data_IF_793252206871
#
_entry.id   IF_793252206871
#
_cell.length_a   1.000
_cell.length_b   1.000
_cell.length_c   1.000
_cell.angle_alpha   90.00
_cell.angle_beta   90.00
_cell.angle_gamma   90.00
#
_symmetry.space_group_name_H-M   'P 1'
#
loop_
_entity.id
_entity.type
_entity.pdbx_description
1 polymer ?
#
# COMPACT_ATOMS: atom_id res chain seq x y z
N UNK A 1 -48.83 6.16 28.88
CA UNK A 1 -47.73 5.74 29.34
C UNK A 1 -46.82 4.56 28.66
N UNK A 2 -48.00 3.44 29.08
CA UNK A 2 -47.27 2.30 28.81
C UNK A 2 -47.32 1.97 27.35
N UNK A 3 -46.93 2.56 26.51
CA UNK A 3 -46.55 2.21 24.89
C UNK A 3 -45.35 2.77 24.78
N UNK A 4 -45.00 3.93 24.98
CA UNK A 4 -43.67 4.77 25.54
C UNK A 4 -43.13 4.05 25.99
N UNK A 5 -43.25 3.74 27.32
CA UNK A 5 -42.30 2.68 27.90
C UNK A 5 -42.03 1.19 27.50
N UNK A 6 -43.01 0.53 26.75
CA UNK A 6 -41.97 -0.54 25.87
C UNK A 6 -41.53 0.09 25.00
N UNK A 7 -42.02 0.77 24.08
CA UNK A 7 -40.85 1.51 22.80
C UNK A 7 -39.45 1.69 23.11
N UNK A 8 -39.50 2.44 24.50
CA UNK A 8 -37.63 2.43 25.42
C UNK A 8 -37.25 1.55 25.30
N UNK A 9 -37.75 0.69 26.29
CA UNK A 9 -37.28 -0.56 26.65
C UNK A 9 -36.59 -1.90 25.65
N UNK A 10 -37.40 -1.55 24.12
CA UNK A 10 -37.13 -2.60 23.25
C UNK A 10 -36.03 -1.68 22.45
N UNK A 11 -35.95 -0.18 22.39
CA UNK A 11 -34.74 0.29 22.14
C UNK A 11 -33.54 0.43 22.52
N UNK A 12 -33.42 0.32 24.01
CA UNK A 12 -32.56 -0.24 25.13
C UNK A 12 -32.15 -1.75 24.66
N UNK A 13 -32.89 -2.44 25.00
CA UNK A 13 -32.32 -4.03 24.77
C UNK A 13 -31.94 -4.24 23.13
N UNK A 14 -32.69 -3.68 21.94
CA UNK A 14 -31.77 -3.47 20.91
C UNK A 14 -30.44 -2.56 20.67
N UNK A 15 -30.14 -1.52 21.33
CA UNK A 15 -29.17 -1.23 21.90
C UNK A 15 -27.99 -2.17 22.55
N UNK A 16 -28.29 -2.77 23.63
CA UNK A 16 -27.48 -4.33 23.97
C UNK A 16 -27.77 -5.21 23.08
N UNK A 17 -27.87 -5.42 22.27
CA UNK A 17 -28.24 -6.77 21.35
C UNK A 17 -27.54 -6.32 19.93
N UNK A 18 -26.77 -5.12 19.84
CA UNK A 18 -25.91 -4.62 19.27
C UNK A 18 -24.58 -5.26 19.19
N UNK A 19 -24.00 -6.49 18.24
CA UNK A 19 -22.86 -6.66 18.16
C UNK A 19 -21.67 -5.85 18.17
N UNK A 20 -21.02 -5.59 19.21
CA UNK A 20 -20.19 -4.20 18.78
C UNK A 20 -19.48 -5.26 17.71
N UNK A 21 -19.00 -4.50 16.46
CA UNK A 21 -18.21 -5.40 15.44
C UNK A 21 -16.83 -4.55 15.83
N UNK A 22 -16.35 -5.12 16.87
CA UNK A 22 -15.25 -4.83 16.54
C UNK A 22 -13.90 -4.32 15.19
N UNK A 23 -13.46 -3.70 15.08
CA UNK A 23 -12.63 -3.23 13.75
C UNK A 23 -11.66 -4.10 14.07
N UNK A 24 -11.42 -4.62 13.07
CA UNK A 24 -9.95 -6.20 13.23
C UNK A 24 -8.71 -4.88 13.20
N UNK A 25 -7.69 -5.33 13.86
CA UNK A 25 -6.46 -5.16 14.67
C UNK A 25 -5.40 -6.03 13.78
N UNK A 26 -4.73 -4.86 13.01
CA UNK A 26 -3.37 -5.87 12.52
C UNK A 26 -2.80 -6.49 13.53
N UNK A 27 -2.21 -6.18 14.24
CA UNK A 27 -1.44 -6.94 15.35
C UNK A 27 -2.52 -8.45 15.16
N UNK A 28 -3.81 -8.43 15.67
CA UNK A 28 -4.59 -9.52 16.39
C UNK A 28 -4.79 -10.06 15.02
N UNK A 29 -4.73 -10.17 13.80
CA UNK A 29 -5.15 -10.41 12.61
C UNK A 29 -3.66 -11.40 12.26
N UNK A 30 -2.44 -10.37 12.77
CA UNK A 30 -1.07 -11.25 12.74
C UNK A 30 -0.71 -12.29 13.54
N UNK A 31 -1.29 -12.10 14.72
CA UNK A 31 -0.67 -12.95 16.04
C UNK A 31 -1.97 -14.27 15.79
N UNK A 32 -3.08 -14.36 14.86
CA UNK A 32 -3.86 -15.06 14.70
C UNK A 32 -3.32 -15.83 13.70
N UNK A 33 -2.43 -15.33 12.49
CA UNK A 33 -1.56 -15.75 12.02
C UNK A 33 -0.46 -17.21 11.91
N UNK A 34 -0.34 -16.72 13.63
CA UNK A 34 0.96 -17.59 13.88
C UNK A 34 2.07 -16.31 14.36
N UNK A 35 1.90 -15.72 14.06
CA UNK A 35 3.67 -14.57 14.35
C UNK A 35 3.57 -14.26 15.48
N UNK A 36 5.23 -14.13 15.81
CA UNK A 36 5.31 -13.56 16.81
C UNK A 36 5.52 -12.04 16.89
N UNK A 37 5.07 -10.96 17.38
CA UNK A 37 5.02 -10.02 16.85
C UNK A 37 5.13 -8.76 18.50
N UNK A 38 5.54 -7.43 18.30
CA UNK A 38 5.42 -6.60 19.32
C UNK A 38 4.87 -5.21 18.41
N UNK A 39 4.34 -5.01 19.85
CA UNK A 39 3.86 -3.34 19.43
C UNK A 39 4.44 -2.29 18.52
N UNK A 40 6.07 -2.19 18.97
CA UNK A 40 6.57 -1.31 18.41
C UNK A 40 6.74 -1.20 16.86
N UNK A 41 6.57 -2.61 16.37
CA UNK A 41 6.40 -2.75 15.41
C UNK A 41 5.61 -2.61 14.23
N UNK A 42 4.08 -2.47 14.60
CA UNK A 42 2.80 -2.26 14.62
C UNK A 42 3.22 -1.17 12.99
N UNK A 43 2.99 -1.68 11.77
CA UNK A 43 2.91 -0.86 10.40
C UNK A 43 1.88 0.27 10.73
N UNK A 44 2.42 1.68 10.47
CA UNK A 44 2.00 3.16 10.25
C UNK A 44 0.57 2.72 9.46
N UNK A 45 0.99 2.60 8.35
CA UNK A 45 0.07 2.08 7.46
C UNK A 45 -0.50 0.35 6.71
N UNK A 46 -1.22 0.05 6.55
CA UNK A 46 -1.40 -1.11 5.46
C UNK A 46 -3.03 -1.50 4.78
N UNK A 47 -3.12 -1.78 3.33
CA UNK A 47 -4.09 -1.91 2.57
C UNK A 47 -4.13 -3.48 1.97
N UNK A 48 -4.74 -4.15 1.79
CA UNK A 48 -4.95 -5.31 0.71
C UNK A 48 -6.07 -4.74 -0.26
N UNK A 49 -5.44 -5.29 -1.30
CA UNK A 49 -6.87 -5.29 -2.47
C UNK A 49 -6.72 -6.30 -3.77
N UNK A 50 -7.83 -6.70 -4.01
CA UNK A 50 -8.03 -7.17 -5.38
C UNK A 50 -7.72 -6.97 -6.39
N UNK A 51 -6.55 -6.84 -7.07
CA UNK A 51 -6.32 -6.61 -8.30
C UNK A 51 -7.34 -6.95 -9.63
N UNK A 52 -8.10 -7.97 -9.44
CA UNK A 52 -8.30 -8.12 -10.58
C UNK A 52 -9.72 -6.45 -10.44
N UNK A 53 -10.65 -6.77 -9.25
CA UNK A 53 -11.90 -6.29 -8.80
C UNK A 53 -11.42 -4.87 -8.71
N UNK A 54 -10.63 -4.65 -7.81
CA UNK A 54 -10.00 -3.13 -7.46
C UNK A 54 -10.97 -3.12 -6.18
N UNK A 55 -11.05 -4.10 -5.29
CA UNK A 55 -11.66 -3.58 -4.00
C UNK A 55 -10.71 -4.03 -3.40
N UNK A 56 -11.05 -2.92 -2.38
CA UNK A 56 -10.09 -2.72 -0.88
C UNK A 56 -10.92 -3.95 0.14
N UNK A 57 -9.83 -5.09 0.36
CA UNK A 57 -10.18 -5.84 1.44
C UNK A 57 -9.90 -5.67 2.31
N UNK A 58 -8.53 -5.00 2.78
CA UNK A 58 -8.78 -4.17 4.37
C UNK A 58 -7.57 -3.30 4.03
N UNK A 59 -7.73 -2.25 4.90
CA UNK A 59 -7.36 -0.85 4.83
C UNK A 59 -6.97 -0.44 6.51
N UNK A 60 -5.99 0.33 7.07
CA UNK A 60 -5.42 0.70 8.23
C UNK A 60 -4.63 2.11 7.81
N UNK A 61 -5.46 3.26 7.86
CA UNK A 61 -4.76 4.84 7.81
C UNK A 61 -3.96 4.77 6.13
N UNK A 62 -4.60 3.90 5.40
CA UNK A 62 -4.28 4.21 4.21
C UNK A 62 -4.10 5.44 3.32
N UNK A 63 -4.43 6.53 3.89
CA UNK A 63 -4.33 7.84 3.09
C UNK A 63 -3.48 8.92 4.24
N UNK A 64 -2.41 8.22 5.23
CA UNK A 64 -1.55 9.36 5.68
C UNK A 64 -0.07 9.36 4.63
N UNK A 65 0.24 10.38 4.67
CA UNK A 65 1.20 10.59 3.89
C UNK A 65 2.54 10.13 4.74
N UNK A 66 3.61 9.05 3.94
CA UNK A 66 4.62 8.42 4.40
C UNK A 66 5.76 8.52 2.85
N UNK A 67 7.40 8.50 3.75
CA UNK A 67 8.34 8.33 2.94
C UNK A 67 8.27 6.44 2.33
N UNK A 68 8.06 6.43 0.89
CA UNK A 68 7.96 5.24 0.31
C UNK A 68 9.48 4.51 0.10
N UNK A 69 10.87 5.65 0.37
CA UNK A 69 11.85 4.72 0.32
C UNK A 69 11.99 4.13 -1.06
N UNK A 70 12.73 3.01 -1.36
CA UNK A 70 12.93 2.30 -2.27
C UNK A 70 11.67 1.58 -2.97
N UNK A 71 10.74 1.64 -2.91
CA UNK A 71 9.02 1.24 -3.25
C UNK A 71 9.17 2.18 -4.70
N UNK A 72 9.45 3.33 -4.33
CA UNK A 72 10.25 4.72 -5.69
C UNK A 72 9.87 3.82 -6.64
N UNK A 73 11.68 3.48 -6.73
CA UNK A 73 11.93 2.61 -8.19
C UNK A 73 11.27 1.76 -8.77
N UNK A 74 9.45 1.62 -8.25
CA UNK A 74 8.71 1.09 -9.02
C UNK A 74 7.90 1.75 -9.88
N UNK A 75 8.25 3.35 -9.92
CA UNK A 75 7.45 4.28 -10.46
C UNK A 75 8.86 4.47 -11.92
N UNK A 76 9.90 5.01 -11.74
CA UNK A 76 10.88 4.43 -12.44
C UNK A 76 10.63 3.28 -14.03
N UNK A 77 10.56 2.21 -12.74
CA UNK A 77 10.33 0.88 -13.97
C UNK A 77 8.78 1.06 -14.34
N UNK A 78 7.80 1.33 -13.87
CA UNK A 78 6.41 1.81 -13.96
C UNK A 78 6.57 2.61 -16.16
N UNK A 79 7.54 3.63 -15.76
CA UNK A 79 7.29 4.22 -16.72
C UNK A 79 8.49 3.75 -17.87
N UNK A 80 9.13 3.15 -17.63
CA UNK A 80 10.57 2.56 -18.50
C UNK A 80 9.37 1.05 -19.38
N UNK A 81 8.24 0.32 -18.15
CA UNK A 81 8.12 -0.35 -19.12
C UNK A 81 6.56 0.52 -20.03
N UNK A 82 6.41 1.70 -19.67
CA UNK A 82 5.01 2.17 -20.97
C UNK A 82 6.30 2.95 -22.04
N UNK A 83 7.52 2.43 -22.08
CA UNK A 83 7.90 2.60 -23.33
C UNK A 83 8.86 1.63 -24.08
N UNK A 84 8.51 0.61 -23.18
CA UNK A 84 8.82 -0.89 -24.19
C UNK A 84 7.40 -1.62 -24.29
N UNK A 85 6.32 -1.00 -24.40
CA UNK A 85 5.36 -1.18 -24.71
C UNK A 85 4.82 -0.40 -25.82
N UNK A 86 5.62 1.25 -25.88
CA UNK A 86 5.11 1.51 -26.80
C UNK A 86 6.59 1.14 -28.27
N UNK A 87 7.04 -0.06 -27.87
CA UNK A 87 8.34 -0.18 -29.11
C UNK A 87 9.91 0.76 -28.99
N UNK A 88 10.04 1.67 -27.98
CA UNK A 88 10.70 2.69 -28.28
C UNK A 88 12.44 1.68 -28.14
N UNK A 89 12.14 1.46 -26.82
CA UNK A 89 13.09 0.33 -26.14
C UNK A 89 12.94 -1.08 -26.19
N UNK A 90 13.51 -1.70 -26.34
CA UNK A 90 13.61 -3.50 -26.23
C UNK A 90 14.15 -3.89 -25.02
N UNK A 91 13.91 -5.30 -24.44
CA UNK A 91 14.70 -5.67 -23.18
C UNK A 91 16.29 -5.80 -23.23
N UNK A 92 16.79 -5.85 -24.93
CA UNK A 92 17.92 -6.12 -25.37
C UNK A 92 18.68 -4.59 -25.53
N UNK A 93 18.19 -3.75 -25.58
CA UNK A 93 18.46 -2.40 -25.36
C UNK A 93 19.44 -2.16 -24.59
N UNK A 94 20.81 -1.48 -24.66
CA UNK A 94 21.88 -1.05 -23.81
C UNK A 94 21.87 0.17 -23.43
N UNK A 95 22.10 0.32 -22.03
CA UNK A 95 22.98 1.53 -21.61
C UNK A 95 24.35 1.39 -21.06
N UNK A 96 25.04 2.17 -21.74
CA UNK A 96 26.60 2.26 -21.46
C UNK A 96 27.14 3.23 -20.03
N UNK A 97 26.99 2.52 -19.23
CA UNK A 97 27.45 3.01 -18.17
C UNK A 97 28.55 3.95 -18.09
N UNK A 98 28.34 5.40 -17.10
CA UNK A 98 29.14 6.49 -17.13
C UNK A 98 30.44 6.22 -16.00
N UNK A 99 31.26 6.99 -15.99
CA UNK A 99 32.33 7.25 -14.63
C UNK A 99 31.14 7.48 -13.67
N UNK A 100 29.92 8.56 -13.99
CA UNK A 100 29.30 8.90 -12.76
C UNK A 100 28.61 7.80 -12.64
N UNK A 101 28.32 6.88 -13.32
CA UNK A 101 27.57 5.73 -12.39
C UNK A 101 28.41 5.17 -11.71
N UNK A 102 29.15 4.62 -11.99
CA UNK A 102 30.48 4.07 -11.79
C UNK A 102 30.66 4.52 -10.25
N UNK A 103 30.49 6.12 -10.22
CA UNK A 103 30.70 6.77 -8.68
C UNK A 103 29.43 6.55 -7.98
N UNK A 104 28.26 6.65 -8.46
CA UNK A 104 26.74 6.27 -7.53
C UNK A 104 27.06 5.21 -7.16
N UNK A 105 27.29 4.07 -7.58
CA UNK A 105 27.16 2.59 -7.61
C UNK A 105 28.29 2.44 -6.02
N UNK A 106 29.50 3.65 -5.81
CA UNK A 106 30.40 2.72 -4.76
C UNK A 106 29.35 4.12 -3.76
N UNK A 107 28.75 4.66 -3.83
CA UNK A 107 28.52 5.12 -2.31
C UNK A 107 27.23 3.92 -1.64
N UNK A 108 27.96 3.90 -0.38
CA UNK A 108 27.31 2.95 0.77
C UNK A 108 26.10 3.41 1.10
N UNK A 109 25.92 4.22 1.33
CA UNK A 109 24.98 5.26 2.11
C UNK A 109 23.73 4.97 1.80
N UNK A 110 23.69 4.45 0.04
CA UNK A 110 22.24 3.82 -0.66
C UNK A 110 22.53 2.60 -1.16
N UNK A 111 21.47 1.80 -1.29
CA UNK A 111 21.54 0.50 -1.77
C UNK A 111 22.03 0.73 -3.20
N UNK A 112 23.10 0.25 -3.53
CA UNK A 112 23.92 -0.28 -4.93
C UNK A 112 24.87 -1.71 -5.06
N UNK A 113 24.58 -2.05 -6.64
CA UNK A 113 25.28 -3.04 -6.98
C UNK A 113 26.67 -2.35 -7.96
N UNK A 114 27.28 -3.66 -8.16
CA UNK A 114 28.90 -2.94 -8.87
C UNK A 114 28.05 -2.24 -10.36
N UNK A 115 29.05 -1.41 -10.79
CA UNK A 115 28.73 -1.00 -12.69
C UNK A 115 29.78 -0.38 -12.75
N UNK A 116 30.19 -0.89 -13.73
CA UNK A 116 31.69 -0.43 -14.07
C UNK A 116 31.27 0.54 -15.72
N UNK A 117 32.09 1.88 -15.38
CA UNK A 117 31.73 2.65 -16.59
C UNK A 117 33.11 1.77 -17.81
N UNK A 118 31.86 2.14 -18.74
CA UNK A 118 32.23 1.75 -20.12
C UNK A 118 31.40 0.14 -20.91
N UNK A 119 31.12 -0.30 -19.79
CA UNK A 119 30.06 -1.59 -19.77
C UNK A 119 28.77 -1.29 -20.30
N UNK A 120 28.19 -1.89 -21.06
CA UNK A 120 26.87 -1.87 -21.81
C UNK A 120 25.86 -2.87 -21.42
N UNK A 121 25.04 -2.12 -20.13
CA UNK A 121 24.25 -3.20 -19.86
C UNK A 121 22.88 -2.84 -20.19
N UNK A 122 22.07 -4.56 -20.50
CA UNK A 122 21.13 -4.50 -20.98
C UNK A 122 19.68 -3.79 -20.21
N UNK A 123 18.75 -3.57 -20.82
CA UNK A 123 17.53 -2.96 -19.72
C UNK A 123 17.05 -4.16 -18.97
N UNK A 124 17.25 -5.29 -19.33
CA UNK A 124 16.92 -6.20 -18.37
C UNK A 124 17.39 -6.76 -17.26
N UNK A 125 18.99 -6.08 -17.22
CA UNK A 125 19.51 -6.42 -16.20
C UNK A 125 19.40 -5.33 -15.15
N UNK A 126 19.01 -4.06 -15.80
CA UNK A 126 18.61 -2.68 -15.05
C UNK A 126 17.57 -2.89 -14.41
N UNK A 127 16.57 -3.36 -15.46
CA UNK A 127 15.26 -4.04 -14.44
C UNK A 127 15.67 -4.63 -12.95
N UNK A 128 16.24 -5.74 -13.78
CA UNK A 128 16.60 -6.62 -12.40
C UNK A 128 17.05 -6.10 -10.88
N UNK A 129 18.43 -5.38 -11.32
CA UNK A 129 19.25 -4.72 -10.45
C UNK A 129 18.44 -3.62 -9.87
N UNK A 130 17.51 -2.84 -10.42
CA UNK A 130 16.52 -1.80 -9.33
C UNK A 130 15.79 -2.35 -8.60
N UNK A 131 14.98 -3.50 -9.18
CA UNK A 131 13.86 -4.25 -8.55
C UNK A 131 14.52 -5.24 -7.31
N UNK A 132 15.52 -6.09 -7.51
CA UNK A 132 16.13 -7.26 -6.82
C UNK A 132 16.67 -6.50 -5.28
N UNK A 133 17.87 -6.13 -5.92
CA UNK A 133 19.23 -5.53 -4.88
C UNK A 133 18.91 -3.72 -4.74
N UNK A 134 17.56 -3.46 -5.60
CA UNK A 134 17.20 -2.27 -5.26
C UNK A 134 18.25 -1.02 -5.45
N UNK A 135 19.14 -1.09 -6.57
CA UNK A 135 20.12 -0.47 -7.14
C UNK A 135 19.76 1.06 -7.24
N UNK A 136 20.49 2.65 -6.90
CA UNK A 136 19.87 3.28 -7.25
C UNK A 136 20.69 4.07 -8.20
N UNK A 137 22.05 3.37 -8.33
CA UNK A 137 23.01 3.17 -9.60
C UNK A 137 22.46 3.37 -11.26
N UNK A 138 21.74 1.92 -11.11
CA UNK A 138 20.80 0.88 -12.42
C UNK A 138 19.50 2.00 -12.49
N UNK A 139 18.63 2.25 -11.43
CA UNK A 139 17.51 3.20 -11.40
C UNK A 139 18.16 4.64 -12.28
N UNK A 140 19.29 5.46 -11.75
CA UNK A 140 19.51 6.93 -11.95
C UNK A 140 20.08 6.39 -13.65
N UNK A 141 20.61 5.71 -14.31
CA UNK A 141 20.75 4.98 -15.46
C UNK A 141 19.72 4.94 -16.49
N UNK A 142 18.78 4.40 -15.87
CA UNK A 142 16.99 4.21 -16.37
C UNK A 142 16.34 5.52 -17.02
N UNK A 143 16.58 6.40 -15.35
CA UNK A 143 16.33 7.52 -15.39
C UNK A 143 16.68 8.57 -16.30
N UNK A 144 17.96 8.55 -16.53
CA UNK A 144 18.92 9.78 -17.39
C UNK A 144 18.42 9.05 -18.96
N UNK A 145 18.57 7.83 -19.36
CA UNK A 145 18.11 7.42 -20.02
C UNK A 145 16.96 8.06 -20.51
N UNK A 146 15.76 7.68 -20.38
CA UNK A 146 14.37 7.87 -20.78
C UNK A 146 14.17 9.26 -20.06
N UNK A 147 15.44 10.48 -19.99
CA UNK A 147 15.36 12.44 -19.65
C UNK A 147 16.09 12.68 -20.71
N UNK A 148 17.18 12.10 -21.19
CA UNK A 148 17.87 12.37 -22.36
C UNK A 148 18.70 13.29 -20.90
N UNK A 149 19.32 12.71 -19.41
CA UNK A 149 20.32 12.92 -18.89
C UNK A 149 19.50 14.20 -17.83
N UNK A 150 18.15 14.68 -17.85
CA UNK A 150 17.60 15.63 -17.56
C UNK A 150 16.99 14.76 -16.43
N UNK A 151 17.39 15.04 -15.17
CA UNK A 151 17.13 14.46 -13.65
C UNK A 151 15.70 15.01 -13.44
N UNK A 152 15.74 16.99 -13.45
CA UNK A 152 14.04 17.36 -13.36
C UNK A 152 13.22 17.03 -14.17
N UNK A 153 13.56 16.88 -15.68
CA UNK A 153 12.53 16.55 -16.37
C UNK A 153 11.88 14.99 -16.18
N UNK A 154 12.86 14.18 -15.48
CA UNK A 154 12.05 12.79 -15.36
C UNK A 154 11.26 12.86 -14.17
N UNK A 155 12.17 13.69 -12.94
CA UNK A 155 10.44 13.81 -11.78
C UNK A 155 9.66 14.39 -12.37
N UNK A 156 10.00 15.01 -12.92
CA UNK A 156 8.43 15.98 -13.94
C UNK A 156 7.50 14.89 -14.17
N UNK A 157 8.27 14.15 -15.25
CA UNK A 157 7.47 13.19 -15.60
C UNK A 157 7.11 11.97 -14.74
N UNK A 158 7.65 11.44 -13.54
CA UNK A 158 7.10 10.89 -12.46
C UNK A 158 5.77 11.54 -11.40
N UNK A 159 5.70 12.89 -11.85
CA UNK A 159 5.23 13.72 -10.79
C UNK A 159 3.57 13.56 -11.96
N UNK A 160 3.69 13.88 -12.96
CA UNK A 160 2.77 13.74 -13.53
C UNK A 160 2.06 12.40 -14.40
N UNK A 161 2.75 11.28 -14.33
CA UNK A 161 2.23 9.90 -14.27
C UNK A 161 1.71 9.71 -13.05
N UNK A 162 1.69 10.14 -11.54
CA UNK A 162 1.61 9.84 -10.17
C UNK A 162 -0.08 10.78 -10.38
N UNK A 163 -0.16 12.04 -11.33
CA UNK A 163 -1.38 12.38 -11.43
C UNK A 163 -2.25 11.80 -12.32
N UNK A 164 -1.70 11.34 -13.36
CA UNK A 164 -2.55 10.35 -14.32
C UNK A 164 -3.16 8.89 -13.62
N UNK A 165 -2.21 8.57 -12.77
CA UNK A 165 -2.62 7.28 -12.04
C UNK A 165 -3.70 7.90 -10.86
N UNK A 166 -4.28 8.93 -10.62
CA UNK A 166 -5.43 9.58 -9.58
C UNK A 166 -4.24 9.45 -8.08
N UNK A 167 -3.08 9.42 -8.11
CA UNK A 167 -2.33 9.52 -7.01
C UNK A 167 -2.21 11.06 -6.15
N UNK A 168 -3.09 11.02 -5.69
CA UNK A 168 -3.47 12.82 -5.24
C UNK A 168 -2.47 13.14 -3.82
N UNK A 169 -2.09 12.41 -3.37
CA UNK A 169 -1.66 12.39 -2.15
C UNK A 169 0.23 12.22 -2.27
N UNK A 170 0.50 12.20 -3.55
CA UNK A 170 1.91 11.82 -4.29
C UNK A 170 2.38 12.87 -4.34
N UNK A 171 4.17 12.74 -3.97
CA UNK A 171 4.52 13.74 -5.01
C UNK A 171 6.36 13.07 -4.63
N UNK A 172 7.03 13.34 -5.54
CA UNK A 172 8.74 12.73 -5.64
C UNK A 172 9.68 14.22 -5.66
N UNK A 173 10.73 14.23 -5.51
CA UNK A 173 12.01 14.82 -5.21
C UNK A 173 12.98 13.97 -6.14
N UNK A 174 12.88 12.56 -6.40
CA UNK A 174 14.04 12.21 -6.79
C UNK A 174 13.61 10.78 -7.35
N UNK A 175 14.22 9.90 -8.12
CA UNK A 175 13.96 9.18 -9.09
C UNK A 175 13.89 7.47 -8.37
N UNK A 176 14.33 7.20 -7.41
CA UNK A 176 15.04 6.52 -6.44
C UNK A 176 14.49 5.97 -5.34
N UNK A 177 13.87 7.14 -4.52
CA UNK A 177 13.69 7.04 -2.95
C UNK A 177 15.09 7.39 -2.07
N UNK A 178 16.22 7.41 -2.68
CA UNK A 178 17.04 7.97 -1.63
C UNK A 178 16.95 9.84 -2.16
N UNK A 179 17.24 10.65 -1.13
CA UNK A 179 17.59 12.05 -1.49
C UNK A 179 18.31 12.38 -2.44
N UNK A 180 18.26 13.32 -2.97
CA UNK A 180 19.56 13.97 -4.30
C UNK A 180 20.56 13.59 -3.72
N UNK A 181 20.74 14.41 -2.46
CA UNK A 181 21.90 14.65 -1.37
C UNK A 181 22.64 13.56 -1.36
N UNK A 182 21.89 12.60 -0.91
CA UNK A 182 22.64 11.14 -0.89
C UNK A 182 23.49 11.19 -2.19
N UNK A 183 23.34 11.18 -3.37
CA UNK A 183 24.24 11.03 -4.36
C UNK A 183 25.36 11.61 -4.33
N UNK A 184 25.91 12.83 -3.38
CA UNK A 184 27.48 12.92 -3.17
C UNK A 184 27.30 14.35 -4.65
N UNK A 185 26.73 14.60 -5.24
CA UNK A 185 26.67 15.70 -6.55
C UNK A 185 26.26 15.16 -7.75
N UNK A 186 26.25 13.68 -7.75
CA UNK A 186 26.49 12.59 -8.92
C UNK A 186 25.15 12.74 -9.78
N UNK A 187 23.64 13.10 -8.91
CA UNK A 187 22.51 13.27 -9.31
C UNK A 187 22.20 14.38 -8.88
N UNK A 188 21.45 15.22 -10.11
CA UNK A 188 21.14 16.94 -9.63
C UNK A 188 20.01 17.24 -10.32
N UNK A 189 18.47 17.19 -9.69
CA UNK A 189 17.32 17.52 -9.75
C UNK A 189 17.18 18.99 -9.40
N UNK A 190 18.10 19.89 -10.50
CA UNK A 190 17.70 21.30 -9.88
C UNK A 190 16.37 22.24 -9.43
N UNK A 191 15.63 21.45 -10.06
CA UNK A 191 14.13 21.71 -9.93
C UNK A 191 13.53 21.58 -8.41
N UNK A 192 14.13 20.78 -7.78
CA UNK A 192 13.64 19.82 -6.62
C UNK A 192 14.66 20.32 -4.99
N UNK A 193 14.00 20.08 -4.33
CA UNK A 193 14.74 20.41 -2.92
C UNK A 193 15.31 18.59 -2.79
N UNK A 194 16.96 18.95 -2.82
CA UNK A 194 17.96 17.93 -2.66
C UNK A 194 17.67 17.37 -1.72
N UNK A 195 17.40 17.58 -0.24
CA UNK A 195 16.91 17.11 1.06
C UNK A 195 15.73 16.25 1.21
N UNK A 196 14.70 16.91 0.33
CA UNK A 196 13.30 15.81 0.35
C UNK A 196 13.53 14.38 0.01
N UNK A 197 12.52 13.80 0.48
CA UNK A 197 12.10 12.65 0.52
C UNK A 197 10.76 12.49 -0.52
N UNK A 198 10.95 11.56 -1.20
CA UNK A 198 9.59 11.08 -1.53
C UNK A 198 8.45 10.90 -0.46
N UNK A 199 7.09 11.40 -1.59
CA UNK A 199 5.81 11.52 -0.33
C UNK A 199 4.83 10.62 -1.21
N UNK A 200 4.36 9.61 -0.50
CA UNK A 200 2.89 8.90 -1.13
C UNK A 200 2.00 8.16 -0.03
N UNK A 201 1.07 7.33 0.04
CA UNK A 201 -0.07 6.72 0.63
C UNK A 201 0.13 5.62 0.18
N UNK A 202 -0.58 4.51 1.36
CA UNK A 202 -0.53 2.84 0.95
C UNK A 202 -1.53 2.83 -0.04
N UNK A 203 -2.10 3.77 -0.15
CA UNK A 203 -3.60 3.69 -0.95
C UNK A 203 -3.20 4.09 -2.32
N UNK A 204 -2.09 4.97 -2.14
CA UNK A 204 -1.60 5.88 -3.96
C UNK A 204 -0.61 4.41 -4.77
N UNK A 205 0.45 3.98 -3.75
CA UNK A 205 1.15 2.96 -4.25
C UNK A 205 0.36 1.59 -4.54
N UNK A 206 -0.51 1.65 -4.26
CA UNK A 206 -1.65 0.40 -4.67
C UNK A 206 -2.53 0.52 -6.17
N UNK A 207 -2.30 1.91 -5.83
CA UNK A 207 -3.21 2.51 -7.78
C UNK A 207 -1.69 2.06 -8.46
N UNK A 208 -0.74 2.55 -8.14
CA UNK A 208 0.60 2.13 -8.89
C UNK A 208 0.66 0.80 -9.69
N UNK A 209 0.67 -0.24 -8.48
CA UNK A 209 0.86 -1.51 -8.52
C UNK A 209 -0.29 -2.21 -9.66
N UNK A 210 -1.64 -1.94 -8.93
CA UNK A 210 -2.99 -2.25 -10.00
C UNK A 210 -2.50 -1.35 -10.98
N UNK A 211 -2.09 -0.32 -11.97
CA UNK A 211 -2.27 -0.28 -12.85
C UNK A 211 -1.02 -0.70 -13.57
N UNK A 212 0.22 -1.40 -13.09
CA UNK A 212 1.37 -1.55 -13.30
C UNK A 212 1.03 -2.91 -13.49
N UNK A 213 0.68 -3.95 -12.94
CA UNK A 213 0.37 -5.45 -13.06
C UNK A 213 -0.69 -5.30 -13.80
N UNK A 214 -1.61 -4.39 -14.37
CA UNK A 214 -3.12 -4.78 -14.92
C UNK A 214 -2.53 -4.49 -16.65
N UNK A 215 -1.39 -3.65 -16.67
CA UNK A 215 -0.69 -2.80 -18.49
C UNK A 215 0.47 -3.71 -18.62
N UNK A 216 1.44 -4.24 -17.36
CA UNK A 216 3.03 -4.71 -17.79
C UNK A 216 2.48 -5.48 -16.66
N UNK A 217 1.93 -6.86 -17.00
CA UNK A 217 2.42 -7.66 -15.75
C UNK A 217 3.94 -8.76 -15.98
N UNK A 218 4.71 -8.52 -16.85
CA UNK A 218 5.86 -8.89 -17.32
C UNK A 218 7.09 -8.41 -15.98
N UNK A 219 6.77 -7.27 -14.96
CA UNK A 219 7.63 -7.57 -14.32
C UNK A 219 7.73 -8.45 -12.82
N UNK A 220 6.62 -9.00 -13.09
CA UNK A 220 6.67 -10.09 -11.95
C UNK A 220 7.57 -11.26 -12.46
N UNK A 221 8.33 -11.40 -13.63
CA UNK A 221 8.91 -12.12 -14.07
C UNK A 221 10.58 -11.93 -13.28
N UNK A 222 10.90 -10.63 -13.13
CA UNK A 222 11.89 -10.15 -12.01
C UNK A 222 11.95 -10.09 -10.99
N UNK A 223 10.72 -10.15 -10.19
CA UNK A 223 10.55 -10.14 -9.28
C UNK A 223 9.99 -11.38 -8.16
N UNK A 224 9.62 -12.67 -8.80
CA UNK A 224 9.44 -13.78 -8.54
C UNK A 224 10.49 -14.75 -8.19
N UNK A 225 11.41 -14.42 -8.10
CA UNK A 225 12.71 -15.28 -7.77
C UNK A 225 13.67 -14.69 -6.30
N UNK A 226 13.82 -15.80 -5.77
CA UNK A 226 14.51 -15.42 -4.03
C UNK A 226 16.25 -15.21 -4.62
N UNK A 227 16.52 -16.02 -5.88
CA UNK A 227 17.67 -15.49 -6.06
C UNK A 227 17.54 -14.93 -8.09
N UNK A 228 18.31 -13.86 -8.22
CA UNK A 228 18.64 -13.41 -9.89
C UNK A 228 19.89 -13.15 -9.79
N UNK A 229 20.22 -13.68 -11.19
CA UNK A 229 21.35 -13.04 -11.92
C UNK A 229 21.51 -12.03 -12.90
N UNK A 230 22.23 -11.09 -12.98
CA UNK A 230 22.44 -10.23 -14.37
C UNK A 230 23.55 -10.25 -14.80
N UNK A 231 23.73 -9.70 -15.95
CA UNK A 231 25.04 -9.33 -16.83
C UNK A 231 25.72 -11.53 -17.40
N UNK A 232 24.73 -12.31 -17.03
CA UNK A 232 24.90 -13.61 -17.36
C UNK A 232 25.97 -13.39 -18.33
N UNK A 233 27.08 -14.60 -18.32
CA UNK A 233 27.91 -15.08 -19.21
C UNK A 233 29.04 -13.80 -19.60
N UNK A 234 28.99 -12.94 -18.73
CA UNK A 234 29.94 -11.73 -19.08
C UNK A 234 31.11 -11.66 -17.84
N UNK A 235 32.41 -11.02 -17.72
CA UNK A 235 33.20 -10.71 -16.78
C UNK A 235 32.51 -9.73 -15.53
N UNK A 236 30.97 -9.14 -15.74
CA UNK A 236 30.43 -8.41 -14.96
C UNK A 236 29.15 -9.17 -14.15
N UNK A 237 29.10 -10.84 -14.46
CA UNK A 237 27.93 -11.46 -13.74
C UNK A 237 27.76 -11.48 -12.12
N UNK A 238 26.31 -11.25 -11.73
CA UNK A 238 26.57 -10.84 -10.35
C UNK A 238 25.46 -11.69 -9.85
N UNK A 239 25.19 -12.75 -8.65
CA UNK A 239 23.97 -12.99 -8.45
C UNK A 239 23.57 -12.25 -6.95
N UNK A 240 22.35 -11.58 -6.88
CA UNK A 240 20.96 -11.53 -5.85
C UNK A 240 20.34 -12.23 -5.21
N UNK A 241 20.53 -12.29 -4.02
CA UNK A 241 19.41 -12.48 -3.10
C UNK A 241 18.42 -11.16 -2.73
N UNK A 242 16.89 -11.67 -3.09
CA UNK A 242 16.25 -10.74 -2.76
C UNK A 242 15.59 -10.68 -0.97
N UNK A 243 15.33 -9.42 -0.77
CA UNK A 243 14.76 -8.52 0.25
C UNK A 243 13.63 -8.69 0.77
N UNK A 244 12.72 -9.35 -0.46
CA UNK A 244 11.31 -9.58 -0.08
C UNK A 244 11.36 -11.37 0.21
N UNK A 245 11.75 -11.66 1.89
CA UNK A 245 11.89 -12.60 2.22
C UNK A 245 10.23 -13.48 2.18
N UNK A 246 8.61 -12.77 1.65
CA UNK A 246 8.01 -13.20 1.76
C UNK A 246 7.62 -14.16 0.32
N UNK A 247 8.88 -14.11 -0.29
CA UNK A 247 8.82 -15.52 -1.77
C UNK A 247 9.14 -16.77 -1.11
N UNK A 248 8.54 -17.56 -1.91
CA UNK A 248 7.69 -19.02 -1.00
C UNK A 248 9.18 -19.58 -0.68
N UNK A 249 10.76 -19.60 -1.26
CA UNK A 249 12.00 -20.36 -0.96
C UNK A 249 12.50 -19.71 0.21
N UNK A 250 11.81 -18.14 1.01
CA UNK A 250 12.38 -17.81 1.49
C UNK A 250 11.79 -17.80 3.06
N UNK A 251 12.85 -16.85 4.62
CA UNK A 251 12.60 -17.47 5.90
C UNK A 251 10.76 -17.28 5.98
N UNK A 252 10.21 -16.48 5.42
CA UNK A 252 8.80 -16.08 5.55
C UNK A 252 7.90 -16.34 4.32
N UNK A 253 8.55 -17.23 3.66
CA UNK A 253 7.68 -17.91 2.64
C UNK A 253 6.69 -18.34 1.96
N UNK A 254 5.61 -17.76 1.32
CA UNK A 254 4.38 -17.66 1.57
C UNK A 254 3.95 -18.10 0.09
N UNK A 255 2.95 -18.89 -0.22
CA UNK A 255 2.18 -19.46 -1.67
C UNK A 255 1.81 -18.55 -2.05
N UNK A 256 2.05 -18.35 -3.33
CA UNK A 256 1.68 -17.70 -4.12
C UNK A 256 2.56 -15.86 -4.34
N UNK A 257 3.25 -15.84 -3.55
CA UNK A 257 3.56 -14.47 -3.75
C UNK A 257 4.72 -14.57 -4.68
N UNK A 258 4.77 -13.94 -5.53
CA UNK A 258 5.41 -13.41 -6.83
C UNK A 258 6.68 -12.28 -6.93
N UNK A 259 6.21 -11.27 -5.80
CA UNK A 259 6.57 -9.91 -5.71
C UNK A 259 6.66 -9.29 -4.53
N UNK A 260 7.13 -7.70 -4.49
CA UNK A 260 7.42 -7.17 -5.38
C UNK A 260 8.36 -5.90 -5.01
N UNK A 261 8.15 -5.47 -4.06
CA UNK A 261 9.22 -5.08 -3.80
C UNK A 261 9.44 -4.18 -2.01
N UNK A 262 10.54 -4.04 -2.06
CA UNK A 262 10.70 -3.73 -0.66
C UNK A 262 11.19 -1.85 -0.49
N UNK A 263 11.26 -1.02 0.87
CA UNK A 263 12.10 -0.07 1.28
C UNK A 263 12.20 0.13 2.29
N UNK A 264 13.59 1.13 2.92
CA UNK A 264 13.42 1.39 4.39
C UNK A 264 14.52 2.62 3.67
N UNK A 265 14.83 3.00 5.06
CA UNK A 265 15.07 4.42 5.21
C UNK A 265 15.00 5.08 6.65
N UNK A 266 16.00 6.02 7.09
CA UNK A 266 15.52 6.55 7.97
C UNK A 266 14.04 7.00 8.60
N UNK A 267 13.77 7.65 7.65
CA UNK A 267 12.25 8.57 7.58
C UNK A 267 11.17 7.93 7.04
N UNK A 268 11.69 6.56 6.42
CA UNK A 268 10.32 5.27 6.29
C UNK A 268 10.64 4.10 7.54
N UNK A 269 11.39 3.88 8.18
CA UNK A 269 11.28 2.83 9.16
C UNK A 269 11.16 1.29 7.96
N UNK A 270 10.71 0.42 7.82
CA UNK A 270 10.80 -0.68 6.82
C UNK A 270 9.39 -0.88 5.86
N UNK A 271 9.15 -0.54 4.88
CA UNK A 271 8.37 -0.67 4.38
C UNK A 271 8.19 -2.24 3.00
N UNK A 272 6.83 -2.73 3.18
CA UNK A 272 6.64 -3.80 2.02
C UNK A 272 5.77 -3.40 0.76
N UNK A 273 5.73 -3.71 -0.07
CA UNK A 273 4.46 -4.36 -0.95
C UNK A 273 4.45 -5.57 -2.05
N UNK A 274 3.73 -6.30 -1.71
CA UNK A 274 3.64 -7.34 -1.99
C UNK A 274 2.43 -7.90 -2.98
N UNK A 275 2.74 -8.92 -4.21
CA UNK A 275 2.00 -9.51 -4.27
C UNK A 275 1.83 -11.25 -4.12
N UNK A 276 0.19 -11.73 -4.22
CA UNK A 276 0.35 -12.60 -4.42
C UNK A 276 -1.01 -13.48 -5.33
N UNK A 277 -0.86 -14.17 -5.84
CA UNK A 277 -1.76 -14.98 -6.91
C UNK A 277 -2.32 -16.27 -6.28
N UNK A 278 -3.06 -16.90 -6.54
CA UNK A 278 -3.75 -18.31 -6.06
C UNK A 278 -5.32 -17.95 -6.82
N UNK A 279 -4.90 -19.42 -8.02
CA UNK A 279 -5.84 -19.40 -8.44
C UNK A 279 -6.01 -18.20 -9.49
N UNK A 280 -7.54 -17.52 -9.71
CA UNK A 280 -7.82 -16.61 -10.27
C UNK A 280 -7.50 -15.21 -9.57
N UNK A 281 -7.47 -15.21 -8.18
CA UNK A 281 -7.71 -14.33 -7.02
C UNK A 281 -5.99 -13.41 -7.31
N UNK A 282 -5.57 -12.42 -7.69
CA UNK A 282 -4.41 -11.66 -7.33
C UNK A 282 -4.87 -10.76 -6.31
N UNK A 283 -3.85 -10.30 -5.45
CA UNK A 283 -3.84 -9.45 -3.95
C UNK A 283 -2.70 -8.94 -4.63
N UNK A 284 -2.91 -7.42 -4.04
CA UNK A 284 -1.68 -6.49 -3.78
C UNK A 284 -1.98 -6.06 -2.50
N UNK A 285 -0.59 -5.93 -1.73
CA UNK A 285 -0.70 -5.96 0.08
C UNK A 285 0.31 -4.55 0.13
N UNK A 286 0.10 -3.86 1.09
CA UNK A 286 1.28 -2.89 1.02
C UNK A 286 1.19 -2.25 3.24
N UNK A 287 2.61 -2.92 3.43
CA UNK A 287 3.38 -2.45 4.95
C UNK A 287 3.48 -1.44 4.81
N UNK A 288 3.63 -0.59 5.51
CA UNK A 288 4.47 1.10 5.41
C UNK A 288 4.75 1.51 7.09
N UNK A 289 6.08 1.92 7.51
CA UNK A 289 6.51 2.34 8.86
C UNK A 289 6.38 1.04 9.60
N UNK A 290 6.78 -0.18 9.36
CA UNK A 290 6.99 -1.38 9.98
C UNK A 290 8.45 -1.28 11.30
N UNK A 291 8.21 -1.23 12.47
CA UNK A 291 9.40 -1.30 13.73
C UNK A 291 10.36 0.30 13.30
N UNK A 292 11.26 0.31 13.71
CA UNK A 292 12.01 1.74 13.86
C UNK A 292 13.33 1.49 13.37
N UNK A 293 13.87 2.39 12.52
CA UNK A 293 15.11 2.35 11.94
C UNK A 293 16.43 1.92 12.45
N UNK A 294 16.28 2.14 14.02
CA UNK A 294 17.35 2.29 15.01
C UNK A 294 17.36 0.09 14.95
N UNK A 295 16.46 -0.12 14.75
CA UNK A 295 16.30 -2.06 15.00
C UNK A 295 16.12 -2.21 13.41
N UNK A 296 17.45 -2.58 13.10
CA UNK A 296 17.53 -3.39 11.68
C UNK A 296 17.09 -4.97 11.63
N UNK A 297 16.60 -5.48 12.15
CA UNK A 297 15.84 -6.76 12.27
C UNK A 297 14.00 -6.56 11.75
N UNK A 298 13.98 -4.54 11.72
CA UNK A 298 12.62 -4.26 11.51
C UNK A 298 12.42 -4.60 9.69
N UNK A 299 13.53 -4.90 8.93
CA UNK A 299 13.98 -5.67 7.61
C UNK A 299 12.78 -7.02 7.72
N UNK A 300 12.90 -8.12 8.68
CA UNK A 300 12.27 -8.83 8.90
C UNK A 300 11.01 -8.82 9.35
N UNK A 301 10.80 -7.89 10.32
CA UNK A 301 9.12 -7.77 10.81
C UNK A 301 8.11 -7.15 10.25
N UNK A 302 8.47 -6.97 8.98
CA UNK A 302 7.28 -6.45 7.87
C UNK A 302 6.72 -7.79 7.33
N UNK A 303 7.49 -8.79 6.86
CA UNK A 303 7.02 -9.76 6.81
C UNK A 303 6.31 -10.72 7.25
N UNK A 304 6.07 -11.10 8.42
CA UNK A 304 4.97 -11.09 9.47
C UNK A 304 3.59 -10.80 9.48
N UNK A 305 3.89 -9.01 9.04
CA UNK A 305 2.26 -8.09 8.48
C UNK A 305 2.18 -8.16 7.41
N UNK A 306 2.59 -8.34 6.31
CA UNK A 306 2.27 -8.36 5.25
C UNK A 306 1.56 -9.87 4.64
N UNK A 307 2.46 -10.95 5.31
CA UNK A 307 1.55 -12.33 4.95
C UNK A 307 0.41 -12.38 5.43
N UNK A 308 0.38 -11.99 7.20
CA UNK A 308 -1.02 -11.91 7.49
C UNK A 308 -2.34 -11.11 6.92
N UNK A 309 -2.15 -10.19 6.50
CA UNK A 309 -2.94 -9.48 5.97
C UNK A 309 -3.46 -10.21 4.49
N UNK A 310 -2.29 -10.74 3.97
CA UNK A 310 -2.02 -10.90 2.32
C UNK A 310 -2.90 -12.60 2.43
N UNK A 311 -2.60 -13.55 3.63
CA UNK A 311 -3.85 -14.63 3.91
C UNK A 311 -4.98 -14.03 4.34
N UNK A 312 -5.23 -13.19 5.06
CA UNK A 312 -6.32 -12.54 5.43
C UNK A 312 -7.39 -12.48 4.43
N UNK A 313 -6.96 -11.60 3.60
CA UNK A 313 -7.41 -10.86 2.17
C UNK A 313 -7.57 -12.20 1.26
N UNK A 314 -6.51 -13.29 1.38
CA UNK A 314 -7.61 -14.43 0.61
C UNK A 314 -8.44 -15.17 1.10
N UNK A 315 -8.54 -15.50 2.37
CA UNK A 315 -9.66 -15.87 3.01
C UNK A 315 -11.44 -15.27 2.79
N UNK A 316 -10.92 -13.84 2.58
CA UNK A 316 -12.15 -12.53 2.83
C UNK A 316 -12.63 -12.82 1.35
N UNK A 317 -11.65 -12.56 0.30
CA UNK A 317 -11.48 -12.85 -1.08
C UNK A 317 -12.68 -13.68 -1.50
N UNK A 318 -12.50 -15.20 -0.43
CA UNK A 318 -13.47 -16.50 -1.09
C UNK A 318 -14.63 -16.46 -0.28
N UNK A 319 -14.43 -15.59 0.76
CA UNK A 319 -15.95 -15.86 1.71
C UNK A 319 -16.74 -15.06 1.67
N UNK A 320 -16.58 -13.30 0.73
CA UNK A 320 -17.34 -12.32 0.21
C UNK A 320 -18.22 -13.03 -0.13
N UNK A 321 -19.75 -12.46 0.09
CA UNK A 321 -20.78 -12.54 -1.03
C UNK A 321 -21.48 -11.83 -1.87
N UNK A 322 -21.33 -12.01 -2.65
CA UNK A 322 -21.45 -11.07 -4.06
C UNK A 322 -22.33 -9.94 -3.34
N UNK A 323 -23.37 -9.66 -2.05
CA UNK A 323 -23.82 -8.52 -2.01
C UNK A 323 -22.93 -7.74 -1.13
N UNK A 324 -22.06 -7.96 -0.52
CA UNK A 324 -21.31 -8.03 0.62
C UNK A 324 -19.87 -7.40 -0.35
N UNK A 325 -19.49 -7.82 -1.58
CA UNK A 325 -18.51 -7.40 -2.51
C UNK A 325 -18.79 -6.15 -3.18
N UNK A 326 -20.02 -6.05 -3.21
CA UNK A 326 -20.61 -5.07 -3.89
C UNK A 326 -20.53 -3.34 -3.15
N UNK A 327 -20.50 -3.92 -1.71
CA UNK A 327 -20.37 -2.72 -0.49
C UNK A 327 -18.74 -2.26 -0.73
N UNK A 328 -18.16 -3.02 -0.81
CA UNK A 328 -16.47 -2.65 -0.56
C UNK A 328 -16.13 -1.87 -1.10
N UNK A 329 -15.21 -0.43 -0.93
CA UNK A 329 -14.52 0.66 -1.46
C UNK A 329 -13.99 0.33 -2.69
N UNK A 330 -13.75 0.77 -3.65
CA UNK A 330 -13.14 0.69 -5.01
C UNK A 330 -11.49 1.69 -5.03
N UNK A 331 -10.33 1.14 -5.03
CA UNK A 331 -9.49 1.63 -5.20
C UNK A 331 -9.58 2.40 -6.56
N UNK A 332 -9.81 1.58 -7.39
CA UNK A 332 -10.24 2.97 -8.70
C UNK A 332 -11.46 3.06 -9.09
N UNK A 333 -12.34 3.52 -8.99
CA UNK A 333 -13.36 4.35 -9.17
C UNK A 333 -13.66 3.59 -10.66
N UNK A 334 -14.56 2.48 -10.80
CA UNK A 334 -15.44 2.22 -11.92
C UNK A 334 -15.99 3.53 -12.68
N UNK A 335 -15.35 3.82 -14.16
CA UNK A 335 -16.44 4.70 -14.94
C UNK A 335 -17.75 4.54 -14.62
N UNK A 336 -18.47 4.80 -14.40
CA UNK A 336 -20.21 4.95 -14.37
C UNK A 336 -19.88 4.43 -15.83
N UNK A 337 -20.80 3.26 -16.23
CA UNK A 337 -21.88 3.22 -17.87
C UNK A 337 -22.34 4.34 -17.78
N UNK A 338 -22.11 5.19 -18.80
CA UNK A 338 -22.94 6.21 -19.17
C UNK A 338 -23.97 5.59 -19.02
N UNK A 339 -25.41 5.20 -18.29
CA UNK A 339 -26.43 5.25 -18.26
C UNK A 339 -27.70 6.64 -19.08
N UNK A 340 -27.96 6.43 -19.93
CA UNK A 340 -28.38 7.70 -20.79
C UNK A 340 -29.61 8.24 -19.63
N UNK A 341 -29.56 9.27 -19.69
CA UNK A 341 -30.39 9.77 -18.97
C UNK A 341 -32.15 9.57 -19.68
N UNK A 342 -32.55 7.96 -18.64
CA UNK A 342 -34.31 7.96 -19.46
C UNK A 342 -34.58 9.88 -18.57
N UNK A 343 -35.31 9.98 -19.08
CA UNK A 343 -36.34 11.30 -18.99
C UNK A 343 -37.54 10.73 -17.94
N UNK A 344 -37.12 10.88 -17.08
CA UNK A 344 -37.91 10.86 -16.16
C UNK A 344 -38.63 12.36 -16.41
N UNK A 345 -40.03 12.65 -16.65
CA UNK A 345 -41.65 13.06 -17.08
C UNK A 345 -41.35 13.38 -15.31
N UNK A 346 -41.09 14.52 -14.63
CA UNK A 346 -41.10 14.92 -13.10
C UNK A 346 -42.69 14.36 -12.78
N UNK A 347 -43.22 13.60 -12.17
CA UNK A 347 -44.48 13.73 -11.44
C UNK A 347 -44.31 13.96 -9.79
N UNK A 348 -44.39 15.36 -9.47
CA UNK A 348 -44.80 15.58 -7.89
C UNK A 348 -45.38 14.56 -6.97
N UNK A 349 -44.58 14.30 -6.46
CA UNK A 349 -44.78 13.63 -5.41
C UNK A 349 -44.53 14.27 -3.46
N UNK A 350 -45.49 14.56 -3.43
CA UNK A 350 -45.52 14.82 -1.74
C UNK A 350 -45.03 13.71 -1.03
N UNK A 351 -43.82 13.33 -0.26
CA UNK A 351 -43.76 12.45 0.44
C UNK A 351 -43.22 13.30 1.94
N UNK A 352 -43.13 13.29 2.45
CA UNK A 352 -42.25 13.48 3.46
C UNK A 352 -41.49 12.01 4.18
N UNK A 353 -40.16 12.12 3.94
CA UNK A 353 -39.50 10.35 3.98
C UNK A 353 -39.68 10.09 5.70
N UNK A 354 -39.96 9.06 6.21
CA UNK A 354 -39.76 8.56 7.37
C UNK A 354 -38.62 8.61 8.23
N UNK A 355 -37.29 9.51 7.54
CA UNK A 355 -36.01 9.49 8.15
C UNK A 355 -36.45 10.70 8.63
N UNK A 356 -37.09 11.86 8.02
CA UNK A 356 -37.49 13.24 8.69
C UNK A 356 -38.32 13.00 9.69
N UNK A 357 -39.09 12.66 9.65
CA UNK A 357 -39.79 12.38 11.16
C UNK A 357 -39.24 11.62 12.03
N UNK A 358 -38.51 10.83 11.94
CA UNK A 358 -37.59 10.01 13.05
C UNK A 358 -36.71 11.21 13.47
N UNK A 359 -36.12 12.03 12.48
CA UNK A 359 -35.14 13.13 12.65
C UNK A 359 -35.70 14.17 14.14
N UNK A 360 -37.27 14.61 13.09
CA UNK A 360 -38.19 15.58 14.33
C UNK A 360 -38.14 14.96 15.69
N UNK A 361 -38.71 13.70 15.39
CA UNK A 361 -38.70 13.29 16.79
C UNK A 361 -37.71 13.50 17.58
N UNK A 362 -36.49 13.00 17.14
CA UNK A 362 -35.17 12.74 18.14
C UNK A 362 -34.83 14.39 18.49
N UNK A 363 -35.66 15.19 17.94
CA UNK A 363 -34.86 17.03 18.36
C UNK A 363 -35.91 17.30 19.21
N UNK A 364 -37.19 16.60 19.14
CA UNK A 364 -38.12 17.01 19.62
C UNK A 364 -38.35 16.70 21.38
N UNK A 365 -37.53 15.24 21.26
CA UNK A 365 -37.18 14.93 22.75
C UNK A 365 -35.99 14.23 23.25
N UNK A 366 -35.09 15.06 22.68
CA UNK A 366 -33.64 15.06 23.15
C UNK A 366 -33.50 15.29 24.65
N UNK A 367 -33.97 15.97 25.23
CA UNK A 367 -33.92 16.11 26.83
C UNK A 367 -34.04 14.97 27.25
N UNK A 368 -35.47 14.50 27.29
CA UNK A 368 -35.87 13.39 27.48
C UNK A 368 -34.98 12.17 27.60
N UNK A 369 -34.21 12.07 26.18
CA UNK A 369 -33.47 10.90 25.97
C UNK A 369 -32.06 10.83 26.31
N UNK A 370 -31.43 11.80 26.86
CA UNK A 370 -30.43 12.22 27.66
C UNK A 370 -30.99 12.24 28.66
N UNK A 371 -31.83 12.47 29.67
CA UNK A 371 -32.15 11.81 31.02
C UNK A 371 -32.53 10.40 31.28
N UNK A 372 -32.78 9.81 30.47
CA UNK A 372 -33.17 8.03 30.41
C UNK A 372 -31.48 7.43 30.38
N UNK A 373 -31.14 8.32 29.37
CA UNK A 373 -29.61 7.69 29.00
C UNK A 373 -28.53 8.18 30.61
N UNK A 374 -28.56 9.09 31.49
CA UNK A 374 -28.27 9.65 32.81
C UNK A 374 -28.90 8.21 33.79
N UNK A 375 -30.14 8.71 33.61
CA UNK A 375 -30.23 7.10 34.44
C UNK A 375 -30.40 5.96 34.43
N UNK A 376 -30.12 5.17 32.99
CA UNK A 376 -29.55 3.94 33.01
C UNK A 376 -27.88 3.85 33.18
N UNK A 377 -26.90 4.61 32.96
CA UNK A 377 -25.36 5.09 33.16
C UNK A 377 -25.59 4.86 34.95
N UNK A 378 -26.40 5.31 36.03
CA UNK A 378 -26.62 5.75 37.01
C UNK A 378 -27.20 3.91 37.68
N UNK A 379 -27.89 3.47 36.78
CA UNK A 379 -27.78 1.95 37.33
C UNK A 379 -27.15 0.80 36.85
N UNK A 380 -26.56 1.30 35.85
CA UNK A 380 -25.20 0.36 35.48
C UNK A 380 -23.98 0.47 36.42
N UNK A 381 -23.80 1.71 36.92
CA UNK A 381 -22.70 1.88 37.96
C UNK A 381 -23.05 1.24 39.26
N UNK A 382 -24.70 1.54 39.57
CA UNK A 382 -24.55 0.28 40.93
C UNK A 382 -24.66 -1.06 40.47
N UNK A 383 -25.07 -1.73 39.53
CA UNK A 383 -25.02 -2.62 39.27
C UNK A 383 -23.67 -3.66 39.60
N UNK A 384 -22.61 -2.15 38.83
CA UNK A 384 -21.62 -3.26 38.95
C UNK A 384 -20.61 -2.89 40.31
N UNK A 385 -21.32 -1.90 40.82
CA UNK A 385 -20.49 -1.73 42.45
C UNK A 385 -21.22 -3.20 43.57
N UNK A 386 -22.44 -3.48 43.07
CA UNK A 386 -23.20 -4.88 43.59
C UNK A 386 -22.13 -5.59 43.65
N UNK A 387 -22.31 -6.24 41.92
CA UNK A 387 -21.58 -7.32 41.64
C UNK A 387 -19.92 -7.06 42.61
N UNK A 388 -19.41 -5.73 42.43
CA UNK A 388 -17.64 -5.79 42.97
C UNK A 388 -18.12 -6.20 44.25
N UNK A 389 -19.03 -5.77 45.41
CA UNK A 389 -19.23 -6.38 46.81
C UNK A 389 -19.51 -7.45 46.99
N UNK A 390 -20.30 -8.18 46.22
CA UNK A 390 -20.59 -9.84 46.32
C UNK A 390 -19.61 -10.21 45.54
N UNK A 391 -18.34 -10.23 45.02
CA UNK A 391 -17.03 -10.68 44.93
C UNK A 391 -16.03 -10.67 45.69
N UNK A 392 -15.96 -10.27 46.62
CA UNK A 392 -15.06 -9.74 47.83
C UNK A 392 -15.64 -10.79 49.46
N UNK A 393 -17.03 -11.72 49.11
CA UNK A 393 -17.28 -12.77 50.21
C UNK A 393 -16.56 -13.74 50.41
#
# INVERSE_FOLDING_TARGET
>A
MTKRILFTIVALICFLIMPVSHAEDVMDITRQAGYTISEVNRPKSSIVIDATSSDILWQDNIDIPRDPASMSKMFTLYILFEELAKGKITMDTTITATETDQAIAKIYEISNNNIVAGVAYPIRDLITMTAVPSSNAATVMIANYLSNNDASAFIDRINDTAKKLGMTNTHFSNASGAVAQAFQGYYNPTKYDLSASNVTTARDLAKLLYFFLKKYPQIIEFTNKSVVHTMVGTPYEEEFHTYNHSLPDNQFGMEGVDGLKTGSSPSAAFNAMVTAKRGKTRLITIVMGVGDWSDQNGEFYRHPFVNALTEKGFADSKNLTKAARKKLEKLVPQKATKTTPKQHRLKKANNHSALEKVEEFIHHNQTFLLICLGICMVIIILLALIAFMMGRS
#
